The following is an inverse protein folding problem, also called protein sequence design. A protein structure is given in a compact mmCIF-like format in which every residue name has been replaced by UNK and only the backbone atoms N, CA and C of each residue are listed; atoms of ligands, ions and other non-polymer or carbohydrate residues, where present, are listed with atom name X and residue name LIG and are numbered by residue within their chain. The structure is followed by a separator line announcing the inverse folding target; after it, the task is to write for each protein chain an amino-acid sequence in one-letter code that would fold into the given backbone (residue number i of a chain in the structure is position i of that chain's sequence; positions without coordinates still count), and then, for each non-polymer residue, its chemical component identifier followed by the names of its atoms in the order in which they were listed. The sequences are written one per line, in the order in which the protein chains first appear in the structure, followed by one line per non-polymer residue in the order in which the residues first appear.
data_IF_120243688977
#
_entry.id   IF_120243688977
#
_cell.length_a   1.000
_cell.length_b   1.000
_cell.length_c   1.000
_cell.angle_alpha   90.00
_cell.angle_beta   90.00
_cell.angle_gamma   90.00
#
_symmetry.space_group_name_H-M   'P 1'
#
loop_
_entity.id
_entity.type
_entity.pdbx_description
1 polymer ?
#
# COMPACT_ATOMS: atom_id res chain seq x y z
N UNK A 1 18.20 -7.92 -56.70
CA UNK A 1 17.46 -9.34 -55.87
C UNK A 1 17.31 -8.76 -54.20
N UNK A 2 16.98 -7.49 -53.96
CA UNK A 2 16.91 -6.73 -52.86
C UNK A 2 16.03 -7.50 -51.77
N UNK A 3 16.41 -8.11 -50.49
CA UNK A 3 15.35 -8.47 -49.26
C UNK A 3 16.11 -7.79 -48.26
N UNK A 4 15.48 -6.36 -47.54
CA UNK A 4 15.69 -5.51 -46.91
C UNK A 4 15.00 -6.70 -45.15
N UNK A 5 16.14 -6.59 -44.68
CA UNK A 5 15.83 -7.08 -43.17
C UNK A 5 15.16 -6.14 -42.68
N UNK A 6 13.78 -6.34 -41.83
CA UNK A 6 12.80 -6.39 -41.08
C UNK A 6 13.51 -6.51 -39.83
N UNK A 7 14.77 -5.92 -38.85
CA UNK A 7 14.76 -6.37 -37.90
C UNK A 7 13.38 -5.52 -36.81
N UNK A 8 12.39 -6.21 -36.28
CA UNK A 8 11.43 -5.47 -36.06
C UNK A 8 12.21 -5.90 -34.10
N UNK A 9 13.17 -4.16 -33.96
CA UNK A 9 13.23 -4.26 -32.80
C UNK A 9 11.83 -3.76 -32.27
N UNK A 10 11.29 -4.42 -31.27
CA UNK A 10 10.46 -4.07 -30.32
C UNK A 10 11.18 -3.30 -29.30
N UNK A 11 10.97 -1.49 -29.35
CA UNK A 11 11.49 -0.98 -28.14
C UNK A 11 10.88 -1.98 -27.27
N UNK A 12 11.19 -2.33 -26.32
CA UNK A 12 10.93 -2.80 -25.11
C UNK A 12 10.98 -1.28 -24.09
N UNK A 13 9.88 -0.41 -24.34
CA UNK A 13 9.53 0.99 -23.31
C UNK A 13 9.77 -0.31 -21.90
N UNK A 14 10.74 0.49 -21.28
CA UNK A 14 10.87 -0.38 -19.73
C UNK A 14 9.46 -0.14 -19.21
N UNK A 15 8.47 -1.10 -19.10
CA UNK A 15 7.50 -0.64 -17.94
C UNK A 15 7.58 0.11 -17.44
N UNK A 16 6.69 1.39 -16.86
CA UNK A 16 6.80 2.19 -16.11
C UNK A 16 7.22 1.31 -14.79
N UNK A 17 7.93 1.70 -13.90
CA UNK A 17 8.80 1.50 -12.37
C UNK A 17 8.15 1.71 -11.61
N UNK A 18 6.96 0.01 -11.30
CA UNK A 18 6.04 0.67 -9.87
C UNK A 18 7.16 1.45 -8.93
N UNK A 19 6.60 2.82 -8.66
CA UNK A 19 6.98 3.14 -7.14
C UNK A 19 6.00 4.12 -6.57
N UNK A 20 6.72 3.34 -5.09
CA UNK A 20 6.34 3.74 -3.71
C UNK A 20 6.92 4.77 -3.08
N UNK A 21 6.55 5.61 -2.85
CA UNK A 21 6.82 6.53 -1.55
C UNK A 21 6.32 6.54 -0.84
N UNK A 22 6.99 6.38 0.46
CA UNK A 22 6.45 6.64 1.81
C UNK A 22 6.95 7.85 2.74
N UNK A 23 6.55 8.37 3.90
CA UNK A 23 6.99 8.94 4.94
C UNK A 23 5.76 9.63 6.00
N UNK A 24 6.15 10.31 7.08
CA UNK A 24 5.33 10.45 8.18
C UNK A 24 4.54 11.57 7.78
N UNK A 25 3.40 11.41 8.34
CA UNK A 25 2.23 12.36 8.15
C UNK A 25 3.32 14.11 8.89
N UNK A 26 2.27 15.09 8.66
CA UNK A 26 2.98 15.83 8.83
C UNK A 26 2.13 16.52 11.01
N UNK A 27 0.89 16.46 10.12
CA UNK A 27 0.10 17.06 11.06
C UNK A 27 -0.46 16.41 12.37
N UNK A 28 -0.37 14.92 12.50
CA UNK A 28 -0.82 13.78 13.05
C UNK A 28 0.22 12.61 13.16
N UNK A 29 0.52 11.36 14.03
CA UNK A 29 1.05 10.21 14.50
C UNK A 29 0.88 9.35 13.15
N UNK A 30 1.27 8.98 12.33
CA UNK A 30 1.15 7.96 11.13
C UNK A 30 1.93 8.43 9.72
N UNK A 31 1.59 7.12 8.43
CA UNK A 31 2.57 7.36 7.52
C UNK A 31 1.35 7.54 6.02
N UNK A 32 2.12 8.02 5.30
CA UNK A 32 1.48 8.29 3.75
C UNK A 32 2.43 7.50 2.79
N UNK A 33 1.37 6.75 2.11
CA UNK A 33 2.04 5.95 0.69
C UNK A 33 1.35 6.61 -0.16
N UNK A 34 2.03 6.64 -1.34
CA UNK A 34 1.95 7.49 -3.24
C UNK A 34 2.34 6.16 -4.16
N UNK A 35 1.91 6.24 -4.95
CA UNK A 35 2.10 5.42 -6.18
C UNK A 35 1.99 4.02 -5.91
N UNK A 36 2.47 3.09 -6.35
CA UNK A 36 1.59 1.14 -6.36
C UNK A 36 2.37 0.81 -5.50
N UNK A 37 1.35 -0.17 -4.76
CA UNK A 37 2.15 -1.61 -4.01
C UNK A 37 1.43 -2.72 -4.56
N UNK A 38 2.61 -3.32 -4.85
CA UNK A 38 2.85 -4.01 -5.78
C UNK A 38 4.23 -5.15 -5.23
N UNK A 39 4.48 -6.37 -5.66
CA UNK A 39 5.53 -6.66 -5.70
C UNK A 39 6.61 -6.36 -5.86
N UNK A 40 6.49 -5.00 -7.11
CA UNK A 40 8.23 -4.76 -6.98
C UNK A 40 8.27 -3.48 -5.53
N UNK A 41 7.37 -2.97 -5.60
CA UNK A 41 7.88 -1.86 -4.11
C UNK A 41 7.53 -2.64 -3.23
N UNK A 42 7.11 -3.97 -2.47
CA UNK A 42 6.68 -4.45 -1.28
C UNK A 42 7.75 -4.28 -0.46
N UNK A 43 9.01 -4.42 -0.50
CA UNK A 43 9.65 -4.31 0.53
C UNK A 43 9.68 -2.43 1.22
N UNK A 44 9.47 -1.46 0.42
CA UNK A 44 9.23 -0.13 1.05
C UNK A 44 7.85 -0.24 1.59
N UNK A 45 6.56 -0.66 1.10
CA UNK A 45 5.60 -1.21 1.63
C UNK A 45 5.50 -1.64 3.17
N UNK A 46 6.32 -3.13 3.25
CA UNK A 46 6.77 -3.73 4.40
C UNK A 46 7.12 -2.91 5.57
N UNK A 47 8.35 -2.08 5.13
CA UNK A 47 9.06 -0.81 5.92
C UNK A 47 7.99 0.15 6.66
N UNK A 48 7.39 0.76 5.61
CA UNK A 48 6.14 1.77 6.15
C UNK A 48 5.51 1.00 6.87
N UNK A 49 5.20 -0.23 6.91
CA UNK A 49 4.03 -0.68 7.82
C UNK A 49 4.53 -1.40 9.47
N UNK A 50 6.09 -1.57 9.02
CA UNK A 50 6.62 -1.73 10.42
C UNK A 50 7.05 -0.44 11.06
N UNK A 51 7.38 0.69 10.44
CA UNK A 51 7.43 1.68 11.02
C UNK A 51 6.18 2.42 11.98
N UNK A 52 5.21 2.02 11.20
CA UNK A 52 3.43 2.65 11.66
C UNK A 52 3.48 1.55 12.87
N UNK A 53 3.28 0.40 13.07
CA UNK A 53 3.23 -0.50 14.27
C UNK A 53 4.61 0.17 15.33
N UNK A 54 5.23 0.23 14.97
CA UNK A 54 6.52 0.32 16.13
C UNK A 54 6.18 1.62 17.01
N UNK A 55 5.71 2.64 16.20
CA UNK A 55 4.80 3.62 17.71
C UNK A 55 4.07 3.47 18.59
N UNK A 56 4.52 4.10 19.68
CA UNK A 56 3.43 3.88 20.32
C UNK A 56 2.31 4.68 20.81
N UNK A 57 1.63 5.21 20.14
CA UNK A 57 0.23 5.48 19.74
C UNK A 57 -0.49 5.12 19.76
N UNK A 58 -1.81 5.65 20.10
CA UNK A 58 -3.06 4.12 20.14
C UNK A 58 -3.56 4.35 18.55
N UNK A 59 -3.69 5.60 18.35
CA UNK A 59 -4.46 5.69 17.15
C UNK A 59 -3.40 5.84 15.95
N UNK A 60 -2.90 5.31 14.51
CA UNK A 60 -1.87 5.39 13.81
C UNK A 60 -2.66 5.83 12.43
N UNK A 61 -2.20 6.57 12.09
CA UNK A 61 -3.14 7.31 10.79
C UNK A 61 -2.60 6.90 9.01
N UNK A 62 -3.15 6.40 8.26
CA UNK A 62 -2.37 5.86 7.17
C UNK A 62 -3.13 6.25 5.58
N UNK A 63 -2.50 7.23 5.68
CA UNK A 63 -3.00 8.28 4.04
C UNK A 63 -2.84 7.59 2.75
N UNK A 64 -3.60 7.34 2.01
CA UNK A 64 -3.73 6.16 0.74
C UNK A 64 -4.11 7.11 -0.20
N UNK A 65 -4.91 8.22 -0.39
CA UNK A 65 -5.38 9.05 -1.52
C UNK A 65 -4.53 8.96 -2.60
N UNK A 66 -3.15 8.87 -2.88
CA UNK A 66 -2.32 8.60 -3.64
C UNK A 66 -2.03 7.34 -4.07
N UNK A 67 -2.34 6.69 -3.32
CA UNK A 67 -2.30 4.73 -3.89
C UNK A 67 -3.11 4.83 -4.90
N UNK A 68 -2.76 3.98 -6.34
CA UNK A 68 -3.24 3.98 -7.15
C UNK A 68 -3.24 2.50 -7.79
N UNK A 69 -2.65 1.71 -7.17
CA UNK A 69 -2.65 0.48 -6.91
C UNK A 69 -2.41 -0.25 -6.01
N UNK A 70 -3.06 -1.43 -5.42
CA UNK A 70 -2.44 -2.12 -4.67
C UNK A 70 -3.16 -3.79 -4.82
N UNK A 71 -2.19 -4.94 -4.53
CA UNK A 71 -2.20 -6.05 -4.69
C UNK A 71 -2.65 -7.09 -3.66
N UNK A 72 -3.18 -8.06 -3.58
CA UNK A 72 -4.14 -8.64 -2.69
C UNK A 72 -2.77 -8.85 -1.46
N UNK A 73 -1.08 -9.27 -2.20
CA UNK A 73 -0.25 -9.28 -0.98
C UNK A 73 -0.12 -8.08 -0.08
N UNK A 74 0.04 -7.03 -0.68
CA UNK A 74 0.05 -5.69 -0.23
C UNK A 74 -0.95 -5.22 1.12
N UNK A 75 -2.17 -5.61 0.59
CA UNK A 75 -3.36 -5.75 1.52
C UNK A 75 -3.02 -6.92 2.53
N UNK A 76 -2.86 -8.01 2.43
CA UNK A 76 -2.20 -8.96 3.07
C UNK A 76 -1.22 -8.63 4.18
N UNK A 77 -0.53 -7.88 3.97
CA UNK A 77 0.56 -7.58 4.67
C UNK A 77 0.13 -6.40 5.91
N UNK A 78 -0.73 -5.27 5.41
CA UNK A 78 -1.33 -4.60 5.95
C UNK A 78 -2.67 -5.33 7.27
N UNK A 79 -3.09 -6.14 6.80
CA UNK A 79 -3.96 -6.52 7.79
C UNK A 79 -3.19 -7.58 8.78
N UNK A 80 -1.82 -8.49 8.18
CA UNK A 80 -0.47 -8.78 9.45
C UNK A 80 -0.27 -7.98 10.08
N UNK A 81 0.39 -6.68 9.80
CA UNK A 81 1.15 -5.69 10.40
C UNK A 81 -0.01 -4.89 11.61
N UNK A 82 -1.62 -5.09 11.24
CA UNK A 82 -2.33 -4.63 12.02
C UNK A 82 -2.64 -5.70 13.64
N UNK A 83 -2.30 -6.93 12.73
CA UNK A 83 -2.86 -7.94 14.08
C UNK A 83 -1.16 -7.76 14.92
N UNK A 84 -0.53 -7.34 14.38
CA UNK A 84 0.81 -6.82 15.59
C UNK A 84 0.30 -5.92 16.84
N UNK A 85 -0.34 -4.88 16.32
CA UNK A 85 -0.62 -3.75 17.13
C UNK A 85 -1.01 -4.28 18.43
N UNK A 86 -0.79 -3.72 19.53
CA UNK A 86 -0.84 -4.07 21.12
C UNK A 86 -2.26 -3.43 21.29
N UNK A 87 -2.82 -3.91 22.36
CA UNK A 87 -4.24 -3.97 22.88
C UNK A 87 -4.71 -2.42 23.20
N UNK A 88 -6.06 -1.93 22.22
CA UNK A 88 -6.44 -0.76 22.27
C UNK A 88 -5.43 0.31 21.60
N UNK A 89 -4.87 -0.26 20.38
CA UNK A 89 -4.35 0.18 19.36
C UNK A 89 -4.67 0.03 17.76
N UNK A 90 -5.17 1.31 17.21
CA UNK A 90 -5.91 0.43 15.80
C UNK A 90 -4.83 1.52 14.71
N UNK A 91 -5.23 1.11 13.33
CA UNK A 91 -4.79 1.77 12.12
C UNK A 91 -6.18 2.51 11.62
N UNK A 92 -6.31 3.31 11.22
CA UNK A 92 -7.28 4.33 10.48
C UNK A 92 -6.66 4.81 9.14
N UNK A 93 -7.05 4.20 8.30
CA UNK A 93 -7.31 4.26 6.79
C UNK A 93 -7.95 5.41 6.03
N UNK A 94 -6.93 6.55 5.69
CA UNK A 94 -7.51 8.01 4.77
C UNK A 94 -7.65 7.14 3.28
N UNK A 95 -9.03 7.57 3.10
CA UNK A 95 -8.55 7.83 1.49
C UNK A 95 -8.55 6.13 1.04
N UNK A 96 -8.96 4.99 1.62
CA UNK A 96 -8.17 4.27 0.71
C UNK A 96 -8.97 3.75 -0.96
N UNK A 97 -8.18 3.30 -1.45
CA UNK A 97 -8.38 2.82 -3.12
C UNK A 97 -9.49 1.83 -3.21
N UNK A 98 -10.76 1.76 -3.54
CA UNK A 98 -12.28 0.95 -3.23
C UNK A 98 -11.64 -0.81 -3.24
N UNK A 99 -10.15 -1.22 -4.11
CA UNK A 99 -10.18 -1.72 -4.31
C UNK A 99 -9.46 -2.60 -3.11
N UNK A 100 -8.53 -1.79 -2.28
CA UNK A 100 -8.62 -2.34 -0.55
C UNK A 100 -9.71 -2.81 0.58
N UNK A 101 -10.28 -1.22 0.53
CA UNK A 101 -11.74 -1.43 0.98
C UNK A 101 -12.15 -2.95 0.85
N UNK A 102 -12.42 -3.43 -0.25
CA UNK A 102 -13.46 -4.59 -0.72
C UNK A 102 -12.10 -5.47 -0.69
N UNK A 103 -11.14 -5.71 -0.91
CA UNK A 103 -10.12 -6.71 0.14
C UNK A 103 -10.48 -7.45 1.14
N UNK A 104 -10.38 -5.99 2.30
CA UNK A 104 -10.26 -6.18 3.92
C UNK A 104 -11.75 -6.76 4.21
N UNK A 105 -12.67 -6.16 3.65
CA UNK A 105 -14.39 -6.82 3.52
C UNK A 105 -14.07 -8.34 3.36
N UNK A 106 -13.84 -8.35 2.40
CA UNK A 106 -13.56 -9.98 2.18
C UNK A 106 -12.93 -10.95 2.41
N UNK A 107 -11.77 -10.64 3.14
CA UNK A 107 -10.64 -11.65 3.35
C UNK A 107 -10.74 -11.06 5.35
N UNK A 108 -10.80 -10.14 5.38
CA UNK A 108 -10.06 -9.75 7.02
C UNK A 108 -11.51 -9.27 7.27
N UNK A 109 -13.33 -9.48 7.12
CA UNK A 109 -14.31 -9.07 7.57
C UNK A 109 -13.91 -8.96 9.44
N UNK A 110 -13.03 -9.52 10.00
CA UNK A 110 -13.64 -9.42 11.87
C UNK A 110 -12.00 -8.66 11.68
N UNK A 111 -11.47 -7.72 11.33
CA UNK A 111 -10.11 -7.03 11.64
C UNK A 111 -10.89 -5.28 12.28
N UNK A 112 -11.15 -5.67 13.16
CA UNK A 112 -11.65 -4.78 13.79
C UNK A 112 -10.80 -3.19 14.47
N UNK A 113 -8.95 -4.09 14.63
CA UNK A 113 -8.08 -2.89 14.96
C UNK A 113 -7.88 -1.81 13.63
N UNK A 114 -8.24 -2.44 12.16
CA UNK A 114 -8.24 -1.76 10.88
C UNK A 114 -9.39 -0.63 10.59
N UNK A 115 -9.64 1.02 10.60
CA UNK A 115 -11.06 1.65 10.50
C UNK A 115 -10.72 2.34 9.08
N UNK A 116 -11.37 2.54 8.32
CA UNK A 116 -11.53 3.49 7.19
C UNK A 116 -12.46 4.62 7.55
N UNK A 117 -11.74 5.83 7.49
CA UNK A 117 -12.27 6.80 7.80
C UNK A 117 -13.24 7.44 6.72
N UNK A 118 -14.31 7.41 7.36
CA UNK A 118 -15.69 8.14 6.46
C UNK A 118 -15.56 10.05 6.20
N UNK A 119 -15.32 9.58 4.67
CA UNK A 119 -14.96 10.75 3.85
C UNK A 119 -16.31 11.51 3.90
#
# INVERSE_FOLDING_TARGET
MDTPQGTRQAATEPLPTAVLESGPLRDRAGMRAVGEISLATQPVWERLLEELVDGDEPVCHLELSAVTFIDVRGAASLAAAARTLGEGRRIVLWQPPASLRRTLELFWPELSVIEVAQS
#
